data_IF_528197207482
#
_entry.id   IF_528197207482
#
_cell.length_a   1.000
_cell.length_b   1.000
_cell.length_c   1.000
_cell.angle_alpha   90.00
_cell.angle_beta   90.00
_cell.angle_gamma   90.00
#
_symmetry.space_group_name_H-M   'P 1'
#
loop_
_entity.id
_entity.type
_entity.pdbx_description
1 polymer ?
#
# COMPACT_ATOMS: atom_id res chain seq x y z
N UNK A 1 6.77 37.53 -29.71
CA UNK A 1 7.56 37.59 -28.48
C UNK A 1 6.80 36.44 -28.20
N UNK A 2 7.36 35.48 -28.05
CA UNK A 2 7.29 34.52 -27.42
C UNK A 2 7.47 33.65 -25.80
N UNK A 3 6.18 33.69 -25.25
CA UNK A 3 6.70 33.57 -23.78
C UNK A 3 6.67 32.34 -23.37
N UNK A 4 8.29 32.27 -23.04
CA UNK A 4 8.67 30.77 -22.67
C UNK A 4 7.87 30.63 -20.93
N UNK A 5 6.78 30.01 -21.14
CA UNK A 5 6.66 29.11 -19.80
C UNK A 5 6.45 27.31 -19.60
N UNK A 6 7.76 27.46 -19.11
CA UNK A 6 8.07 26.10 -18.44
C UNK A 6 7.74 25.71 -17.49
N UNK A 7 6.56 25.19 -16.95
CA UNK A 7 6.17 25.06 -15.76
C UNK A 7 4.97 24.06 -15.37
N UNK A 8 5.31 22.85 -15.77
CA UNK A 8 4.93 21.81 -15.42
C UNK A 8 3.07 21.44 -15.50
N UNK A 9 3.36 20.42 -15.93
CA UNK A 9 1.54 19.85 -16.55
C UNK A 9 0.75 19.75 -14.92
N UNK A 10 -0.04 20.46 -15.30
CA UNK A 10 -0.88 20.38 -14.18
C UNK A 10 -2.27 19.38 -14.88
N UNK A 11 -2.39 18.62 -13.67
CA UNK A 11 -3.29 17.55 -14.22
C UNK A 11 -4.44 17.67 -13.48
N UNK A 12 -5.53 18.26 -14.50
CA UNK A 12 -7.02 18.13 -13.67
C UNK A 12 -7.81 16.98 -13.47
N UNK A 13 -7.92 16.59 -12.20
CA UNK A 13 -8.78 16.05 -12.16
C UNK A 13 -9.89 16.37 -10.91
N UNK A 14 -10.81 16.90 -11.21
CA UNK A 14 -12.32 17.21 -10.22
C UNK A 14 -11.90 18.22 -9.30
N UNK A 15 -12.75 18.39 -8.44
CA UNK A 15 -12.86 19.92 -8.01
C UNK A 15 -12.42 19.56 -6.61
N UNK A 16 -11.45 18.87 -6.02
CA UNK A 16 -10.50 19.28 -5.13
C UNK A 16 -8.44 19.83 -5.46
N UNK A 17 -8.70 20.79 -4.72
CA UNK A 17 -7.20 20.63 -5.03
C UNK A 17 -6.15 20.39 -3.57
N UNK A 18 -5.85 19.14 -3.38
CA UNK A 18 -5.06 19.26 -2.24
C UNK A 18 -3.77 19.15 -2.76
N UNK A 19 -2.98 20.30 -1.81
CA UNK A 19 -1.10 20.25 -2.03
C UNK A 19 -1.52 19.40 -0.41
N UNK A 20 -0.39 18.65 -1.10
CA UNK A 20 0.04 17.62 -0.04
C UNK A 20 -0.56 16.10 -0.12
N UNK A 21 0.35 15.15 -0.04
CA UNK A 21 -0.28 14.20 -0.25
C UNK A 21 0.42 13.92 0.93
N UNK A 22 -0.77 13.72 2.03
CA UNK A 22 -0.57 13.49 3.50
C UNK A 22 -0.37 12.01 3.68
N UNK A 23 0.97 11.85 3.56
CA UNK A 23 1.19 10.41 3.73
C UNK A 23 0.81 9.57 5.13
N UNK A 24 0.45 10.42 6.33
CA UNK A 24 -0.15 9.88 7.50
C UNK A 24 -1.72 9.56 7.20
N UNK A 25 -2.34 10.43 6.57
CA UNK A 25 -3.89 9.62 5.84
C UNK A 25 -3.57 8.28 5.22
N UNK A 26 -2.95 8.46 4.14
CA UNK A 26 -2.68 6.97 3.24
C UNK A 26 -1.81 6.09 4.07
N UNK A 27 -1.01 6.14 4.71
CA UNK A 27 -0.78 4.69 5.75
C UNK A 27 -1.70 4.79 6.96
N UNK A 28 -3.03 5.30 7.06
CA UNK A 28 -4.30 5.13 7.56
C UNK A 28 -4.82 4.08 6.98
N UNK A 29 -4.88 3.99 5.41
CA UNK A 29 -5.77 3.19 5.11
C UNK A 29 -5.31 2.17 4.52
N UNK A 30 -3.82 1.94 4.63
CA UNK A 30 -3.89 0.34 4.57
C UNK A 30 -3.72 -0.52 5.32
N UNK A 31 -4.99 -0.98 5.84
CA UNK A 31 -5.09 -2.11 6.78
C UNK A 31 -4.28 -3.05 6.18
N UNK A 32 -3.61 -3.21 4.87
CA UNK A 32 -3.30 -4.79 4.88
C UNK A 32 -1.56 -4.82 4.69
N UNK A 33 -0.58 -5.88 4.92
CA UNK A 33 0.58 -5.74 4.52
C UNK A 33 0.84 -6.70 3.73
N UNK A 34 1.74 -6.78 2.62
CA UNK A 34 2.27 -8.12 1.86
C UNK A 34 3.20 -8.47 2.99
N UNK A 35 3.54 -9.80 2.35
CA UNK A 35 4.35 -11.18 3.07
C UNK A 35 4.81 -12.02 2.23
N UNK A 36 5.61 -12.56 2.30
CA UNK A 36 6.47 -13.57 1.59
C UNK A 36 6.15 -14.48 2.70
N UNK A 37 5.85 -15.80 1.64
CA UNK A 37 5.40 -17.01 2.27
C UNK A 37 6.68 -18.14 2.25
N UNK A 38 7.48 -18.58 3.56
CA UNK A 38 8.44 -19.07 3.38
C UNK A 38 8.72 -20.34 2.80
N UNK A 39 7.84 -21.32 2.84
CA UNK A 39 7.99 -21.93 1.01
C UNK A 39 8.09 -22.15 0.06
N UNK A 40 7.09 -21.37 -0.66
CA UNK A 40 7.10 -20.35 -2.17
C UNK A 40 7.21 -19.51 -2.43
N UNK A 41 7.84 -18.63 -1.80
CA UNK A 41 8.27 -17.28 -1.48
C UNK A 41 7.06 -16.55 -2.39
N UNK A 42 5.96 -16.92 -2.24
CA UNK A 42 4.75 -16.01 -2.80
C UNK A 42 4.50 -15.18 -1.87
N UNK A 43 4.03 -13.60 -2.56
CA UNK A 43 3.50 -12.52 -1.78
C UNK A 43 2.91 -12.70 -1.53
N UNK A 44 2.01 -12.25 -1.01
CA UNK A 44 0.16 -12.38 -0.26
C UNK A 44 -0.11 -11.30 0.96
N UNK A 45 -1.07 -10.47 0.16
CA UNK A 45 -1.82 -9.94 1.53
C UNK A 45 -2.35 -10.20 3.09
N UNK A 46 -1.84 -9.47 3.76
CA UNK A 46 -2.13 -10.12 5.00
C UNK A 46 -2.70 -8.71 6.01
N UNK A 47 -3.83 -9.06 6.11
CA UNK A 47 -4.40 -7.69 7.33
C UNK A 47 -3.91 -7.49 8.52
N UNK A 48 -3.43 -6.54 9.09
CA UNK A 48 -2.71 -6.03 9.99
C UNK A 48 -3.20 -5.66 11.82
N UNK A 49 -4.85 -5.00 11.40
CA UNK A 49 -5.74 -4.86 12.02
C UNK A 49 -5.61 -5.31 13.41
N UNK A 50 -5.37 -6.92 13.49
CA UNK A 50 -5.88 -7.68 14.32
C UNK A 50 -4.40 -8.34 15.54
N UNK A 51 -3.32 -7.68 15.24
CA UNK A 51 -2.36 -8.29 16.16
C UNK A 51 -1.86 -9.44 15.34
N UNK A 52 -1.27 -10.46 16.25
CA UNK A 52 -0.75 -12.04 16.00
C UNK A 52 -1.96 -12.77 15.35
N UNK A 53 -1.33 -12.86 13.61
CA UNK A 53 -2.56 -13.89 13.10
C UNK A 53 -2.06 -14.59 12.32
N UNK A 54 -2.66 -16.07 12.49
CA UNK A 54 -2.64 -17.45 11.81
C UNK A 54 -2.87 -16.93 10.25
N UNK A 55 -1.67 -17.17 9.45
CA UNK A 55 -1.86 -16.96 8.07
C UNK A 55 -1.73 -18.51 7.30
N UNK A 56 -2.66 -18.39 6.68
CA UNK A 56 -2.59 -20.01 5.29
C UNK A 56 -1.96 -19.37 3.86
N UNK A 57 -0.77 -19.73 3.71
CA UNK A 57 -0.40 -19.58 2.39
C UNK A 57 -1.59 -20.63 1.07
N UNK A 58 -2.24 -19.64 0.15
CA UNK A 58 -3.20 -20.40 -0.81
C UNK A 58 -2.36 -21.09 -1.90
N UNK A 59 -0.98 -20.66 -1.66
CA UNK A 59 -0.60 -21.69 -2.86
C UNK A 59 0.37 -22.71 -2.20
N UNK A 60 0.56 -22.88 -0.94
CA UNK A 60 1.62 -24.11 -0.76
C UNK A 60 0.80 -25.04 0.50
N UNK A 61 -0.43 -24.32 1.41
CA UNK A 61 -1.53 -24.45 2.61
C UNK A 61 -0.30 -24.47 3.70
N UNK A 62 0.41 -23.83 3.66
CA UNK A 62 1.37 -23.39 4.84
C UNK A 62 1.11 -22.33 5.98
N UNK A 63 1.14 -22.83 6.65
CA UNK A 63 0.46 -21.66 7.77
C UNK A 63 1.96 -21.57 8.98
N UNK A 64 1.65 -19.97 8.84
CA UNK A 64 2.45 -19.53 9.69
C UNK A 64 1.76 -18.25 10.70
N UNK A 65 2.24 -17.70 11.72
CA UNK A 65 1.96 -16.78 12.37
C UNK A 65 2.80 -15.67 12.05
N UNK A 66 1.72 -14.47 11.70
CA UNK A 66 2.73 -13.08 11.61
C UNK A 66 2.10 -11.81 12.12
N UNK A 67 3.43 -11.64 13.25
CA UNK A 67 3.10 -10.25 13.61
C UNK A 67 3.47 -9.05 12.55
N UNK A 68 2.84 -8.28 12.27
CA UNK A 68 2.96 -7.19 12.12
C UNK A 68 3.47 -6.13 12.68
N UNK A 69 4.69 -5.88 12.82
CA UNK A 69 5.24 -4.74 13.58
C UNK A 69 5.12 -3.53 12.56
#
# INVERSE_FOLDING_TARGET
MRRNISGVPTFLIGDDVVVGLDKAKILKLVDHRVVECEQCHSKMRVPIDKGTIKVTCPKCSHTFNVTPN
#
